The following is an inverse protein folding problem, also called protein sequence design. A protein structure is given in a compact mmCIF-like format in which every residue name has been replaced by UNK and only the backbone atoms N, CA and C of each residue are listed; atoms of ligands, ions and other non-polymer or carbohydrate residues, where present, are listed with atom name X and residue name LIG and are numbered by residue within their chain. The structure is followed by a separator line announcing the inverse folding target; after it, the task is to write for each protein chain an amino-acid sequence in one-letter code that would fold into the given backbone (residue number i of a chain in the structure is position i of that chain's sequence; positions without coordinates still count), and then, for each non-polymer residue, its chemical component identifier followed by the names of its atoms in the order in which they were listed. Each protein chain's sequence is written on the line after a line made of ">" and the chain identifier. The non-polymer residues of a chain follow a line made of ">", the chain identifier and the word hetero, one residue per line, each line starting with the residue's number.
data_IF_785070006578
#
_entry.id   IF_785070006578
#
_cell.length_a   1.000
_cell.length_b   1.000
_cell.length_c   1.000
_cell.angle_alpha   90.00
_cell.angle_beta   90.00
_cell.angle_gamma   90.00
#
_symmetry.space_group_name_H-M   'P 1'
#
loop_
_entity.id
_entity.type
_entity.pdbx_description
1 polymer ?
#
# COMPACT_ATOMS: atom_id res chain seq x y z
N UNK A 1 -78.01 21.07 -30.99
CA UNK A 1 -76.98 20.39 -31.44
C UNK A 1 -75.64 20.52 -32.31
N UNK A 2 -74.41 20.53 -31.04
CA UNK A 2 -73.39 20.95 -31.68
C UNK A 2 -72.77 20.54 -32.71
N UNK A 3 -71.61 21.11 -33.19
CA UNK A 3 -70.23 20.97 -33.38
C UNK A 3 -69.12 22.02 -33.93
N UNK A 4 -68.76 22.49 -32.57
CA UNK A 4 -67.04 22.86 -32.87
C UNK A 4 -66.50 21.89 -34.17
N UNK A 5 -66.14 22.50 -35.27
CA UNK A 5 -65.02 22.50 -36.57
C UNK A 5 -63.69 22.35 -35.49
N UNK A 6 -62.79 21.88 -34.84
CA UNK A 6 -61.77 21.61 -34.78
C UNK A 6 -60.76 22.21 -35.91
N UNK A 7 -59.94 23.55 -36.13
CA UNK A 7 -59.09 23.92 -36.93
C UNK A 7 -58.09 23.03 -36.35
N UNK A 8 -57.61 21.69 -37.28
CA UNK A 8 -56.45 21.41 -37.45
C UNK A 8 -55.10 22.38 -37.45
N UNK A 9 -54.66 22.54 -36.72
CA UNK A 9 -53.56 23.81 -37.00
C UNK A 9 -52.43 22.80 -37.25
N UNK A 10 -52.14 23.07 -38.59
CA UNK A 10 -51.31 21.99 -39.57
C UNK A 10 -50.12 22.79 -39.56
N UNK A 11 -49.23 22.89 -38.20
CA UNK A 11 -47.79 23.38 -38.47
C UNK A 11 -47.17 22.66 -39.31
N UNK A 12 -47.21 22.73 -40.80
CA UNK A 12 -46.23 22.34 -42.05
C UNK A 12 -45.50 23.73 -41.81
N UNK A 13 -44.24 23.43 -41.13
CA UNK A 13 -43.39 23.69 -41.66
C UNK A 13 -43.56 23.86 -43.19
N UNK A 14 -43.10 24.91 -44.18
CA UNK A 14 -42.85 25.06 -45.45
C UNK A 14 -41.26 23.90 -45.28
N UNK A 15 -41.97 22.85 -46.26
CA UNK A 15 -40.40 22.47 -46.77
C UNK A 15 -39.48 23.11 -47.84
N UNK A 16 -38.42 23.49 -46.66
CA UNK A 16 -37.06 24.25 -46.70
C UNK A 16 -36.04 23.51 -47.86
N UNK A 17 -36.06 22.23 -47.96
CA UNK A 17 -35.16 21.63 -48.61
C UNK A 17 -34.67 22.02 -50.00
N UNK A 18 -35.55 23.07 -50.94
CA UNK A 18 -35.64 23.53 -51.77
C UNK A 18 -34.47 24.62 -51.95
N UNK A 19 -34.66 25.84 -50.59
CA UNK A 19 -33.70 26.95 -50.37
C UNK A 19 -32.53 26.13 -50.18
N UNK A 20 -31.78 25.86 -51.39
CA UNK A 20 -30.40 25.43 -51.33
C UNK A 20 -29.86 26.78 -51.70
N UNK A 21 -28.36 27.36 -51.04
CA UNK A 21 -27.38 28.28 -51.44
C UNK A 21 -26.49 27.45 -52.33
N UNK A 22 -27.03 28.22 -53.90
CA UNK A 22 -25.64 26.99 -54.91
C UNK A 22 -24.42 27.75 -54.75
N UNK A 23 -24.12 28.67 -54.11
CA UNK A 23 -22.95 29.83 -53.77
C UNK A 23 -21.80 28.87 -52.91
N UNK A 24 -22.70 28.34 -51.57
CA UNK A 24 -21.76 27.68 -50.66
C UNK A 24 -21.30 26.23 -50.58
N UNK A 25 -20.43 26.40 -51.48
CA UNK A 25 -19.38 25.09 -51.72
C UNK A 25 -18.49 24.93 -50.89
N UNK A 26 -18.14 23.79 -50.58
CA UNK A 26 -17.11 23.08 -49.81
C UNK A 26 -15.59 23.61 -50.60
N UNK A 27 -14.92 24.84 -49.54
CA UNK A 27 -14.11 24.97 -50.02
C UNK A 27 -12.77 23.79 -50.00
N UNK A 28 -12.64 23.01 -50.78
CA UNK A 28 -11.41 22.02 -50.20
C UNK A 28 -10.15 22.47 -50.08
N UNK A 29 -9.78 24.10 -50.44
CA UNK A 29 -8.52 24.52 -50.56
C UNK A 29 -8.38 25.34 -49.27
N UNK A 30 -8.61 25.31 -48.13
CA UNK A 30 -8.68 26.39 -46.73
C UNK A 30 -7.22 26.20 -46.16
N UNK A 31 -6.54 24.56 -46.48
CA UNK A 31 -5.80 24.55 -45.44
C UNK A 31 -4.28 23.21 -46.63
N UNK A 32 -3.40 23.69 -46.72
CA UNK A 32 -2.09 23.08 -47.45
C UNK A 32 -1.99 21.63 -46.71
N UNK A 33 -2.48 20.37 -46.80
CA UNK A 33 -2.53 19.31 -45.65
C UNK A 33 -1.39 18.75 -46.30
N UNK A 34 -0.65 18.84 -47.35
CA UNK A 34 1.13 18.82 -47.47
C UNK A 34 2.15 19.46 -46.92
N UNK A 35 1.97 20.76 -46.66
CA UNK A 35 2.42 21.02 -45.94
C UNK A 35 2.95 20.77 -44.71
N UNK A 36 1.97 21.02 -44.10
CA UNK A 36 1.47 20.55 -42.76
C UNK A 36 2.11 19.23 -42.14
N UNK A 37 1.67 18.09 -43.09
CA UNK A 37 2.41 17.00 -42.77
C UNK A 37 3.76 17.05 -43.11
N UNK A 38 4.55 17.54 -44.14
CA UNK A 38 5.83 17.97 -44.23
C UNK A 38 6.54 18.86 -42.66
N UNK A 39 5.78 19.52 -42.27
CA UNK A 39 6.34 20.21 -41.26
C UNK A 39 6.38 19.03 -40.16
N UNK A 40 5.43 18.17 -39.79
CA UNK A 40 5.26 17.17 -38.84
C UNK A 40 7.26 16.00 -39.28
N UNK A 41 6.68 16.15 -40.33
CA UNK A 41 7.66 15.00 -40.40
C UNK A 41 9.14 15.80 -40.09
N UNK A 42 9.48 16.82 -40.76
CA UNK A 42 10.50 17.61 -40.02
C UNK A 42 10.70 17.76 -38.88
N UNK A 43 9.72 18.04 -37.92
CA UNK A 43 9.63 17.97 -36.58
C UNK A 43 10.07 17.06 -35.55
N UNK A 44 9.37 15.67 -36.12
CA UNK A 44 9.60 14.11 -36.00
C UNK A 44 11.44 13.68 -36.27
N UNK A 45 12.07 14.42 -37.59
CA UNK A 45 13.12 13.82 -37.69
C UNK A 45 14.51 14.78 -36.78
N UNK A 46 14.43 16.16 -36.04
CA UNK A 46 14.61 17.08 -35.52
C UNK A 46 14.41 16.37 -34.17
N UNK A 47 13.61 15.95 -33.83
CA UNK A 47 13.38 15.58 -32.37
C UNK A 47 13.95 14.45 -32.25
N UNK A 48 14.18 13.33 -33.37
CA UNK A 48 15.00 12.15 -33.24
C UNK A 48 16.52 12.65 -33.01
N UNK A 49 16.58 13.63 -33.89
CA UNK A 49 18.56 14.05 -33.93
C UNK A 49 18.62 14.72 -32.56
N UNK A 50 17.84 15.30 -31.59
CA UNK A 50 18.33 16.03 -30.97
C UNK A 50 18.14 14.78 -30.08
N UNK A 51 17.83 14.04 -29.71
CA UNK A 51 17.67 12.12 -28.97
C UNK A 51 19.03 11.43 -29.20
N UNK A 52 19.74 11.42 -30.52
CA UNK A 52 20.80 10.90 -30.46
C UNK A 52 21.66 11.61 -29.95
N UNK A 53 21.63 13.52 -30.38
CA UNK A 53 22.84 14.17 -30.20
C UNK A 53 23.04 13.81 -28.52
N UNK A 54 22.06 14.15 -28.01
CA UNK A 54 21.67 13.76 -26.73
C UNK A 54 22.86 12.79 -25.78
N UNK A 55 21.70 11.51 -26.37
CA UNK A 55 22.33 9.74 -26.11
C UNK A 55 24.23 10.04 -26.21
N UNK A 56 24.49 10.09 -27.67
CA UNK A 56 25.63 9.96 -27.39
C UNK A 56 26.81 11.46 -26.59
N UNK A 57 26.36 12.80 -26.53
CA UNK A 57 26.54 13.73 -25.14
C UNK A 57 26.80 12.97 -23.88
N UNK A 58 25.92 12.13 -23.63
CA UNK A 58 25.63 11.38 -21.78
C UNK A 58 26.81 10.26 -22.44
N UNK A 59 26.60 9.51 -23.05
CA UNK A 59 27.54 8.81 -23.60
C UNK A 59 29.70 9.05 -23.15
N UNK A 60 29.85 10.11 -23.61
CA UNK A 60 30.80 10.69 -24.02
C UNK A 60 31.42 11.33 -22.45
N UNK A 61 30.06 11.83 -21.63
CA UNK A 61 30.70 12.01 -20.38
C UNK A 61 30.80 10.69 -19.14
N UNK A 62 29.86 10.12 -19.41
CA UNK A 62 29.96 8.53 -18.93
C UNK A 62 31.44 7.97 -18.90
N UNK A 63 31.78 7.78 -20.16
CA UNK A 63 33.62 7.85 -20.60
C UNK A 63 33.84 8.54 -19.80
N UNK A 64 34.01 9.81 -19.62
CA UNK A 64 35.05 10.68 -19.10
C UNK A 64 34.99 10.60 -17.48
N UNK A 65 33.61 10.38 -16.88
CA UNK A 65 33.41 10.38 -15.66
C UNK A 65 33.96 8.54 -15.42
N UNK A 66 33.93 7.68 -15.88
CA UNK A 66 34.23 6.75 -15.18
C UNK A 66 36.55 6.80 -15.47
N UNK A 67 36.51 7.36 -16.34
CA UNK A 67 38.16 7.59 -16.31
C UNK A 67 38.52 8.41 -15.01
N UNK A 68 37.79 9.44 -14.79
CA UNK A 68 38.09 9.99 -13.53
C UNK A 68 37.47 9.83 -11.99
N UNK A 69 36.63 8.35 -11.97
CA UNK A 69 35.94 8.02 -11.03
C UNK A 69 37.35 7.25 -9.89
N UNK A 70 37.57 7.92 -8.86
CA UNK A 70 38.94 6.66 -8.03
C UNK A 70 38.06 5.41 -7.73
N UNK A 71 39.08 4.38 -8.40
CA UNK A 71 38.73 3.23 -7.49
C UNK A 71 37.39 2.99 -6.66
N UNK A 72 36.81 2.45 -6.01
CA UNK A 72 36.02 2.77 -4.62
C UNK A 72 36.99 1.84 -3.50
N UNK A 73 36.76 2.83 -2.56
CA UNK A 73 37.67 2.69 -1.29
C UNK A 73 37.51 1.59 -0.86
N UNK A 74 38.52 0.51 -0.39
CA UNK A 74 37.89 -0.33 0.11
C UNK A 74 37.02 -0.99 1.29
N UNK A 75 36.87 0.11 1.49
CA UNK A 75 35.53 0.32 2.97
C UNK A 75 34.26 0.94 2.21
N UNK A 76 34.36 1.31 1.07
CA UNK A 76 32.84 1.92 0.76
C UNK A 76 31.78 0.57 0.91
N UNK A 77 30.75 1.11 1.72
CA UNK A 77 29.60 0.44 2.01
C UNK A 77 29.06 0.42 0.39
N UNK A 78 28.60 -1.02 0.56
CA UNK A 78 27.81 -1.08 -1.28
C UNK A 78 26.27 -0.32 -0.80
N UNK A 79 25.67 0.11 -1.66
CA UNK A 79 24.51 0.82 -1.90
C UNK A 79 23.61 -0.37 -1.34
N UNK A 80 23.25 -1.02 -0.63
CA UNK A 80 22.76 -2.02 -0.14
C UNK A 80 22.77 -1.76 1.66
N UNK A 81 24.47 -1.98 1.51
CA UNK A 81 24.92 -1.47 3.26
C UNK A 81 24.88 -0.21 3.59
N UNK A 82 24.40 0.90 2.78
CA UNK A 82 24.34 2.26 3.28
C UNK A 82 22.74 2.68 3.64
N UNK A 83 21.99 1.67 3.35
CA UNK A 83 20.94 2.21 3.75
C UNK A 83 20.57 1.39 5.01
N UNK A 84 19.31 1.89 6.04
CA UNK A 84 19.00 1.61 7.34
C UNK A 84 18.50 0.37 7.19
N UNK A 85 18.82 -0.39 8.20
CA UNK A 85 17.93 -2.26 8.07
C UNK A 85 16.53 -1.64 8.12
N UNK A 86 15.54 -2.65 7.47
CA UNK A 86 14.47 -3.03 7.43
C UNK A 86 13.71 -2.78 8.91
N UNK A 87 12.71 -2.75 9.14
CA UNK A 87 11.60 -2.04 8.32
C UNK A 87 11.98 -0.04 8.15
N UNK A 88 11.96 -0.08 6.77
CA UNK A 88 12.26 1.38 6.44
C UNK A 88 10.80 2.37 6.99
N UNK A 89 11.10 3.54 7.28
CA UNK A 89 10.24 4.68 8.01
C UNK A 89 10.01 5.29 6.50
N UNK A 90 10.55 5.39 5.55
CA UNK A 90 10.76 6.16 4.18
C UNK A 90 9.52 5.54 3.05
N UNK A 91 8.50 5.71 2.63
CA UNK A 91 8.04 5.32 1.01
C UNK A 91 8.68 5.45 -0.12
N UNK A 92 9.76 5.48 -0.31
CA UNK A 92 10.71 5.40 -0.86
C UNK A 92 11.09 4.10 -1.76
N UNK A 93 11.45 4.47 -3.20
CA UNK A 93 11.75 2.97 -3.75
C UNK A 93 12.56 2.14 -3.59
N UNK A 94 12.13 0.73 -2.76
CA UNK A 94 13.11 0.21 -2.40
C UNK A 94 12.78 -1.11 -1.84
N UNK A 95 11.19 -1.21 -2.13
CA UNK A 95 10.75 -1.95 -1.40
C UNK A 95 10.81 -3.82 -1.56
N UNK A 96 10.78 -4.47 -1.07
CA UNK A 96 10.68 -5.78 -0.32
C UNK A 96 10.47 -5.94 1.23
N UNK A 97 9.72 -6.51 1.39
CA UNK A 97 9.65 -7.16 2.71
C UNK A 97 9.27 -8.67 2.94
N UNK A 98 10.49 -9.08 4.15
CA UNK A 98 10.85 -10.36 4.46
C UNK A 98 9.61 -10.54 5.18
N UNK A 99 9.03 -11.84 4.73
CA UNK A 99 8.18 -12.53 5.40
C UNK A 99 8.49 -12.99 6.68
N UNK A 100 7.81 -13.21 8.09
CA UNK A 100 7.91 -14.41 8.50
C UNK A 100 8.31 -15.97 8.10
N UNK A 101 7.97 -16.24 6.99
CA UNK A 101 8.69 -17.86 6.30
C UNK A 101 9.98 -17.40 5.95
N UNK A 102 10.68 -16.43 5.98
CA UNK A 102 12.16 -16.26 5.42
C UNK A 102 11.78 -15.80 4.02
N UNK A 103 11.00 -15.50 3.91
CA UNK A 103 11.12 -15.12 1.79
C UNK A 103 11.00 -13.85 1.88
N UNK A 104 11.41 -13.48 0.82
CA UNK A 104 11.71 -12.19 0.56
C UNK A 104 10.42 -11.43 -0.97
N UNK A 105 9.42 -10.89 -0.29
CA UNK A 105 8.58 -10.15 -1.65
C UNK A 105 9.19 -8.76 -2.29
N UNK A 106 9.51 -9.16 -3.58
CA UNK A 106 9.44 -7.49 -4.26
C UNK A 106 8.63 -6.68 -4.80
N UNK A 107 8.58 -5.92 -4.38
CA UNK A 107 7.63 -4.64 -4.24
C UNK A 107 8.07 -3.38 -5.13
N UNK A 108 9.17 -3.72 -6.03
CA UNK A 108 9.53 -2.57 -6.77
C UNK A 108 8.61 -2.16 -8.00
N UNK A 109 7.84 -2.68 -7.90
CA UNK A 109 6.81 -2.29 -8.99
C UNK A 109 5.56 -2.40 -8.83
N UNK A 110 5.36 -2.47 -6.98
CA UNK A 110 4.19 -2.13 -6.64
C UNK A 110 3.66 -0.76 -6.35
N UNK A 111 2.64 -0.29 -5.87
CA UNK A 111 2.04 0.99 -4.90
C UNK A 111 3.41 1.13 -3.94
N UNK A 112 3.70 2.68 -3.81
CA UNK A 112 4.01 2.90 -2.61
C UNK A 112 4.04 2.84 -1.31
N UNK A 113 2.66 2.38 -0.88
CA UNK A 113 1.94 1.58 0.61
C UNK A 113 1.77 -0.26 0.14
N UNK A 114 2.55 -0.62 -0.94
CA UNK A 114 2.46 -1.97 -0.75
C UNK A 114 2.85 -3.06 0.47
N UNK A 115 4.03 -2.30 0.75
CA UNK A 115 4.56 -3.18 2.25
C UNK A 115 3.81 -3.45 3.28
N UNK A 116 2.73 -2.02 3.63
CA UNK A 116 2.00 -2.49 4.40
C UNK A 116 0.70 -3.11 4.40
N UNK A 117 0.21 -3.02 2.96
CA UNK A 117 -0.95 -4.41 2.61
C UNK A 117 0.06 -5.83 2.86
N UNK A 118 0.88 -6.19 2.46
CA UNK A 118 1.67 -7.09 2.72
C UNK A 118 1.97 -7.72 4.27
N UNK A 119 2.32 -6.63 4.85
CA UNK A 119 2.59 -7.01 6.46
C UNK A 119 1.37 -7.20 7.38
N UNK A 120 0.33 -6.38 6.62
CA UNK A 120 -1.09 -6.92 7.57
C UNK A 120 -2.08 -7.77 7.21
N UNK A 121 -1.44 -8.77 5.68
CA UNK A 121 -1.87 -9.84 5.48
C UNK A 121 -1.40 -10.48 5.89
N UNK A 122 -0.15 -11.08 6.65
CA UNK A 122 0.25 -11.38 7.10
C UNK A 122 0.29 -11.67 8.46
N UNK A 123 -0.16 -10.70 9.24
CA UNK A 123 -0.58 -9.88 11.00
C UNK A 123 -2.15 -11.10 10.49
N UNK A 124 -2.87 -10.58 9.60
CA UNK A 124 -4.07 -11.51 9.85
C UNK A 124 -4.01 -12.75 9.88
N UNK A 125 -2.87 -13.06 9.01
CA UNK A 125 -3.27 -14.73 9.12
C UNK A 125 -2.81 -15.20 10.04
N UNK A 126 -1.16 -14.90 10.70
CA UNK A 126 -1.20 -15.29 12.19
C UNK A 126 -2.03 -15.06 13.30
N UNK A 127 -3.01 -13.84 13.27
CA UNK A 127 -4.05 -13.90 14.06
C UNK A 127 -5.06 -15.13 14.17
N UNK A 128 -5.33 -15.35 12.84
CA UNK A 128 -6.23 -16.83 12.50
C UNK A 128 -5.87 -17.80 12.55
N UNK A 129 -4.97 -18.01 11.88
CA UNK A 129 -4.19 -19.27 11.94
C UNK A 129 -3.29 -20.01 12.98
N UNK A 130 -2.63 -18.71 14.01
CA UNK A 130 -1.23 -19.13 14.40
C UNK A 130 0.30 -18.88 14.13
N UNK A 131 1.16 -19.14 14.44
CA UNK A 131 1.74 -18.82 13.51
C UNK A 131 2.52 -20.39 13.88
N UNK A 132 3.75 -21.19 12.63
CA UNK A 132 4.41 -21.70 13.25
C UNK A 132 5.68 -22.03 12.67
N UNK A 133 6.72 -22.08 13.23
CA UNK A 133 8.31 -22.35 13.40
C UNK A 133 8.80 -22.78 11.60
N UNK A 134 10.00 -22.72 11.15
CA UNK A 134 10.56 -23.28 9.91
C UNK A 134 10.45 -25.16 10.19
N UNK A 135 10.45 -25.71 11.13
CA UNK A 135 10.03 -26.83 11.75
C UNK A 135 8.86 -27.32 12.03
N UNK A 136 7.44 -26.34 11.20
CA UNK A 136 6.08 -26.80 11.70
C UNK A 136 5.56 -26.87 12.96
N UNK A 137 6.37 -26.57 14.07
CA UNK A 137 6.20 -25.97 15.63
C UNK A 137 5.18 -25.24 15.51
N UNK A 138 3.61 -24.94 16.25
CA UNK A 138 3.10 -23.89 16.59
C UNK A 138 3.79 -22.84 17.61
N UNK A 139 4.25 -22.03 16.91
CA UNK A 139 5.07 -21.11 17.48
C UNK A 139 3.98 -20.12 18.63
N UNK A 140 2.85 -19.85 18.09
CA UNK A 140 1.62 -18.91 18.88
C UNK A 140 0.32 -19.33 18.35
N UNK A 141 -0.41 -19.31 18.93
CA UNK A 141 -1.95 -19.95 18.72
C UNK A 141 -2.88 -18.97 18.66
N UNK A 142 -4.28 -18.88 17.67
CA UNK A 142 -5.30 -17.78 17.61
C UNK A 142 -5.91 -17.72 18.94
N UNK A 143 -6.19 -16.51 19.65
CA UNK A 143 -6.72 -16.36 20.71
C UNK A 143 -8.41 -16.95 21.04
N UNK A 144 -9.12 -17.46 20.19
CA UNK A 144 -10.14 -18.03 20.20
C UNK A 144 -9.55 -19.78 21.08
N UNK A 145 -8.69 -20.10 19.98
CA UNK A 145 -8.44 -21.43 20.53
C UNK A 145 -7.84 -21.86 21.62
N UNK A 146 -6.78 -20.89 22.10
CA UNK A 146 -6.21 -20.28 23.32
C UNK A 146 -7.31 -20.46 24.46
N UNK A 147 -7.96 -19.65 24.62
CA UNK A 147 -9.33 -19.57 24.91
C UNK A 147 -9.75 -20.99 25.33
N UNK A 148 -10.31 -21.82 24.20
CA UNK A 148 -10.95 -23.06 24.36
C UNK A 148 -9.84 -23.80 25.35
N UNK A 149 -9.00 -23.96 25.35
CA UNK A 149 -7.53 -24.96 25.57
C UNK A 149 -7.59 -24.87 27.47
N UNK A 150 -7.54 -23.17 27.55
CA UNK A 150 -7.65 -22.59 28.96
C UNK A 150 -8.88 -23.07 29.68
N UNK A 151 -9.85 -22.93 29.07
CA UNK A 151 -11.50 -23.46 29.95
C UNK A 151 -11.22 -24.92 29.84
N UNK A 152 -10.97 -25.94 29.04
CA UNK A 152 -10.47 -27.48 29.09
C UNK A 152 -9.44 -27.90 29.85
N UNK A 153 -9.01 -27.08 29.97
CA UNK A 153 -7.39 -27.34 31.02
C UNK A 153 -7.73 -26.60 32.26
N UNK A 154 -8.63 -26.13 32.41
CA UNK A 154 -8.57 -25.17 33.86
C UNK A 154 -7.95 -24.65 34.11
N UNK A 155 -8.27 -23.35 34.27
CA UNK A 155 -6.62 -22.45 35.49
C UNK A 155 -6.45 -23.06 36.54
N UNK A 156 -5.01 -23.64 37.07
CA UNK A 156 -4.43 -23.35 38.44
C UNK A 156 -5.24 -23.16 39.25
N UNK A 157 -6.49 -23.31 39.97
CA UNK A 157 -6.47 -22.75 41.28
C UNK A 157 -5.69 -22.53 42.56
N UNK A 158 -5.42 -21.97 43.28
CA UNK A 158 -4.70 -22.01 44.27
C UNK A 158 -5.47 -23.06 45.38
N UNK A 159 -4.93 -24.14 45.96
CA UNK A 159 -5.73 -24.78 46.95
C UNK A 159 -5.91 -23.65 47.99
N UNK A 160 -7.20 -23.46 48.38
CA UNK A 160 -7.77 -22.88 50.09
C UNK A 160 -6.51 -23.71 51.33
N UNK A 161 -5.99 -23.54 51.72
CA UNK A 161 -5.81 -24.28 52.84
C UNK A 161 -6.73 -24.25 53.69
N UNK A 162 -6.99 -24.72 54.06
CA UNK A 162 -8.23 -25.98 54.91
C UNK A 162 -8.07 -25.19 56.41
N UNK A 163 -7.94 -24.03 56.78
CA UNK A 163 -7.61 -23.53 57.90
C UNK A 163 -7.20 -21.85 58.34
N UNK A 164 -6.94 -21.68 57.23
CA UNK A 164 -7.05 -19.60 57.18
C UNK A 164 -7.93 -19.56 58.07
N UNK A 165 -7.76 -18.80 58.99
CA UNK A 165 -8.31 -18.15 60.34
C UNK A 165 -9.44 -17.01 59.09
N UNK A 166 -10.89 -17.42 59.55
CA UNK A 166 -11.97 -16.38 58.58
C UNK A 166 -11.50 -15.22 59.36
N UNK A 167 -11.52 -14.55 58.16
CA UNK A 167 -10.96 -12.56 58.35
C UNK A 167 -12.52 -12.21 59.39
N UNK A 168 -11.91 -12.08 60.78
CA UNK A 168 -13.07 -11.37 61.21
C UNK A 168 -12.70 -9.60 61.29
N UNK A 169 -13.60 -9.64 60.85
CA UNK A 169 -13.78 -8.11 60.22
C UNK A 169 -13.33 -7.11 60.66
N UNK A 170 -11.71 -6.72 61.34
CA UNK A 170 -11.64 -5.30 62.16
C UNK A 170 -9.94 -5.60 62.32
N UNK A 171 -9.60 -6.77 62.65
CA UNK A 171 -8.20 -6.62 63.24
C UNK A 171 -7.09 -7.67 62.65
N UNK A 172 -7.26 -8.00 61.31
CA UNK A 172 -6.49 -8.74 60.59
C UNK A 172 -6.03 -7.76 59.65
N UNK A 173 -4.94 -7.30 59.55
CA UNK A 173 -4.16 -6.43 58.38
C UNK A 173 -3.31 -7.44 57.49
N UNK A 174 -3.44 -7.42 55.70
CA UNK A 174 -2.32 -8.11 55.31
C UNK A 174 -0.83 -7.15 55.67
N UNK A 175 -0.20 -8.43 56.07
CA UNK A 175 1.50 -8.22 55.78
C UNK A 175 1.67 -7.66 55.24
N UNK A 176 2.71 -6.35 55.30
CA UNK A 176 3.22 -5.66 53.88
C UNK A 176 5.03 -6.36 53.67
N UNK A 177 5.51 -6.65 54.96
CA UNK A 177 6.70 -7.70 54.38
C UNK A 177 6.14 -8.79 53.67
N UNK A 178 4.96 -9.28 53.39
CA UNK A 178 4.89 -10.46 52.89
C UNK A 178 4.13 -10.41 51.46
N UNK A 179 3.84 -8.87 50.94
CA UNK A 179 3.31 -8.90 50.31
C UNK A 179 1.77 -9.39 50.02
N UNK A 180 0.86 -8.96 51.50
CA UNK A 180 -0.29 -9.15 51.64
C UNK A 180 -0.46 -10.82 51.46
N UNK A 181 0.52 -12.32 51.63
CA UNK A 181 0.47 -12.92 51.68
C UNK A 181 0.79 -13.95 52.95
N UNK A 182 0.74 -13.30 53.64
CA UNK A 182 0.50 -13.07 55.42
C UNK A 182 -0.42 -12.31 56.02
N UNK A 183 -1.42 -12.83 57.10
CA UNK A 183 -2.61 -11.92 57.69
C UNK A 183 -1.41 -11.79 58.79
N UNK A 184 -1.52 -10.58 59.33
CA UNK A 184 -0.87 -10.01 60.66
C UNK A 184 -2.33 -9.51 61.66
N UNK A 185 -1.90 -9.61 62.77
CA UNK A 185 -3.10 -9.22 63.96
C UNK A 185 -2.53 -8.42 64.62
N UNK A 186 -3.65 -7.20 64.04
CA UNK A 186 -3.36 -5.55 64.62
C UNK A 186 -3.05 -5.36 65.99
N UNK A 187 -1.92 -5.22 66.55
CA UNK A 187 -1.73 -5.48 68.22
C UNK A 187 -2.32 -3.49 68.26
N UNK A 188 -3.20 -3.92 69.58
CA UNK A 188 -3.82 -2.20 69.87
C UNK A 188 -2.65 -1.37 70.77
#
# INVERSE_FOLDING_TARGET
>A
MARHGRRDDIHETPDVSHIQNPDVTHEESDVNVRAILQFVLGLLIFAAVVHVLMWYMLKFFETRQDKRTPPPAPMALTDKERLPPEPRLQGAPGFGVDLGDGKREDLSLKEPAAEMKVVREQWNRILREGQKDQNGNTIAIPIEEAMKQLIEKGQPTRPQTEGAPAIVGGMDIPSYQSSGRKMEKRDQ
#
